data_IF_876421996325
#
_entry.id   IF_876421996325
#
_cell.length_a   1.000
_cell.length_b   1.000
_cell.length_c   1.000
_cell.angle_alpha   90.00
_cell.angle_beta   90.00
_cell.angle_gamma   90.00
#
_symmetry.space_group_name_H-M   'P 1'
#
loop_
_entity.id
_entity.type
_entity.pdbx_description
1 polymer ?
#
# COMPACT_ATOMS: atom_id res chain seq x y z
N UNK A 1 -34.27 -7.43 41.36
CA UNK A 1 -33.62 -6.13 40.91
C UNK A 1 -32.31 -6.98 39.57
N UNK A 2 -32.89 -7.68 38.43
CA UNK A 2 -32.30 -8.42 37.79
C UNK A 2 -31.39 -7.12 36.97
N UNK A 3 -30.02 -7.14 37.21
CA UNK A 3 -29.43 -6.06 36.15
C UNK A 3 -29.06 -6.91 35.04
N UNK A 4 -29.29 -6.73 33.83
CA UNK A 4 -28.69 -7.52 32.57
C UNK A 4 -27.42 -6.67 32.08
N UNK A 5 -26.34 -6.93 32.32
CA UNK A 5 -25.14 -6.43 31.51
C UNK A 5 -25.06 -6.66 29.80
N UNK A 6 -25.81 -6.03 29.44
CA UNK A 6 -25.75 -5.92 28.09
C UNK A 6 -24.80 -5.34 27.54
N UNK A 7 -23.36 -5.72 27.03
CA UNK A 7 -22.38 -5.09 26.92
C UNK A 7 -22.38 -5.00 25.31
N UNK A 8 -22.55 -3.46 24.81
CA UNK A 8 -22.70 -3.40 23.32
C UNK A 8 -21.66 -4.13 22.71
N UNK A 9 -22.06 -4.72 21.50
CA UNK A 9 -21.09 -5.46 20.94
C UNK A 9 -20.22 -4.47 19.79
N UNK A 10 -18.71 -5.21 20.54
CA UNK A 10 -17.73 -4.35 19.84
C UNK A 10 -17.49 -4.80 18.47
N UNK A 11 -18.40 -3.84 17.35
CA UNK A 11 -17.74 -3.82 15.69
C UNK A 11 -16.48 -4.18 15.23
N UNK A 12 -15.34 -4.80 14.92
CA UNK A 12 -14.25 -4.67 14.59
C UNK A 12 -14.40 -3.41 13.17
N UNK A 13 -13.44 -2.26 13.34
CA UNK A 13 -13.24 -1.35 12.32
C UNK A 13 -12.91 -1.94 11.00
N UNK A 14 -13.39 -3.10 10.87
CA UNK A 14 -12.88 -3.58 9.63
C UNK A 14 -13.32 -2.76 8.13
N UNK A 15 -13.31 -1.64 8.11
CA UNK A 15 -13.22 -0.82 7.20
C UNK A 15 -12.67 -1.29 5.60
N UNK A 16 -12.99 -1.72 4.95
CA UNK A 16 -12.15 -2.18 3.57
C UNK A 16 -11.32 -1.19 3.45
N UNK A 17 -9.84 -1.42 3.52
CA UNK A 17 -9.11 -0.78 3.08
C UNK A 17 -9.19 0.04 1.49
N UNK A 18 -9.59 1.40 1.39
CA UNK A 18 -9.44 2.10 0.31
C UNK A 18 -8.24 2.39 0.25
N UNK A 19 -7.37 2.10 -1.33
CA UNK A 19 -6.38 2.74 -1.78
C UNK A 19 -6.18 3.50 -3.06
N UNK A 20 -5.41 4.34 -3.55
CA UNK A 20 -5.89 5.15 -3.99
C UNK A 20 -5.14 5.15 -5.34
N UNK A 21 -5.78 5.26 -6.65
CA UNK A 21 -5.06 4.94 -7.79
C UNK A 21 -3.79 5.70 -7.90
N UNK A 22 -2.79 5.13 -8.86
CA UNK A 22 -1.58 6.33 -8.66
C UNK A 22 -1.24 7.06 -10.07
N UNK A 23 -2.46 6.73 -10.68
CA UNK A 23 -2.54 7.64 -12.13
C UNK A 23 -3.45 8.73 -12.18
N UNK A 24 -4.82 8.83 -10.88
CA UNK A 24 -6.06 9.45 -11.44
C UNK A 24 -6.26 10.37 -9.80
N UNK A 25 -5.89 9.71 -9.16
CA UNK A 25 -5.44 9.83 -7.85
C UNK A 25 -6.94 9.59 -6.56
N UNK A 26 -8.07 8.92 -7.47
CA UNK A 26 -9.26 8.58 -6.93
C UNK A 26 -9.22 7.33 -5.66
N UNK A 27 -9.86 7.31 -4.88
CA UNK A 27 -10.16 6.14 -3.79
C UNK A 27 -10.96 5.03 -4.58
N UNK A 28 -10.81 3.91 -4.08
CA UNK A 28 -11.34 3.04 -4.90
C UNK A 28 -11.30 1.44 -3.12
N UNK A 29 -11.99 0.76 -3.53
CA UNK A 29 -11.57 -0.32 -2.90
C UNK A 29 -10.91 -1.45 -2.70
N UNK A 30 -9.97 -2.02 -1.82
CA UNK A 30 -9.00 -3.18 -2.33
C UNK A 30 -8.93 -3.76 -3.54
N UNK A 31 -10.80 -4.74 -3.51
CA UNK A 31 -10.42 -5.71 -5.04
C UNK A 31 -11.29 -4.47 -5.93
N UNK A 32 -11.76 -3.61 -5.81
CA UNK A 32 -12.35 -2.95 -7.41
C UNK A 32 -10.56 -2.15 -7.72
N UNK A 33 -9.91 -1.58 -6.92
CA UNK A 33 -8.39 -1.03 -7.73
C UNK A 33 -7.57 -1.86 -8.51
N UNK A 34 -7.67 -3.21 -8.05
CA UNK A 34 -7.34 -3.78 -8.96
C UNK A 34 -7.50 -4.29 -10.35
N UNK A 35 -8.84 -3.79 -10.39
CA UNK A 35 -9.36 -4.06 -12.00
C UNK A 35 -9.42 -2.60 -12.62
N UNK A 36 -9.47 -1.54 -11.78
CA UNK A 36 -9.29 -0.18 -12.11
C UNK A 36 -7.87 0.48 -12.58
N UNK A 37 -6.83 -0.06 -11.94
CA UNK A 37 -5.65 0.66 -12.14
C UNK A 37 -5.17 0.13 -13.51
N UNK A 38 -5.48 -1.37 -14.11
CA UNK A 38 -4.94 -1.61 -15.73
C UNK A 38 -6.46 -0.46 -16.35
N UNK A 39 -7.31 -0.64 -16.48
CA UNK A 39 -8.76 0.30 -17.23
C UNK A 39 -7.79 1.76 -17.23
N UNK A 40 -7.41 2.65 -15.84
CA UNK A 40 -7.19 3.67 -15.83
C UNK A 40 -5.91 4.33 -16.60
N UNK A 41 -4.99 3.41 -16.75
CA UNK A 41 -3.92 3.38 -17.36
C UNK A 41 -3.66 3.11 -18.88
N UNK A 42 -4.68 2.25 -19.66
CA UNK A 42 -5.01 1.99 -21.06
C UNK A 42 -5.88 3.65 -21.22
N UNK A 43 -7.05 3.85 -20.55
CA UNK A 43 -7.47 5.29 -20.68
C UNK A 43 -6.23 6.43 -20.96
N UNK A 44 -5.25 6.80 -20.24
CA UNK A 44 -4.28 7.56 -19.93
C UNK A 44 -3.78 7.50 -21.15
N UNK A 45 -3.31 6.54 -21.41
CA UNK A 45 -2.44 5.98 -22.91
C UNK A 45 -3.09 6.53 -24.21
N UNK A 46 -4.09 6.66 -24.24
CA UNK A 46 -5.16 6.77 -25.28
C UNK A 46 -5.58 8.59 -25.19
N UNK A 47 -5.55 9.12 -23.74
CA UNK A 47 -5.55 10.46 -23.83
C UNK A 47 -4.00 11.42 -23.86
N UNK A 48 -2.81 10.49 -23.58
CA UNK A 48 -1.95 10.97 -23.74
C UNK A 48 -1.32 11.06 -25.55
N UNK A 49 -1.84 9.82 -26.06
CA UNK A 49 -0.99 9.59 -27.60
C UNK A 49 -2.02 10.99 -28.61
N UNK A 50 -3.16 11.33 -27.73
CA UNK A 50 -3.90 12.39 -28.72
C UNK A 50 -3.05 13.72 -28.26
N UNK A 51 -2.15 13.86 -27.74
CA UNK A 51 -1.61 15.01 -27.15
C UNK A 51 -0.31 15.31 -28.26
N UNK A 52 0.00 16.24 -28.91
CA UNK A 52 1.12 16.23 -29.83
C UNK A 52 2.16 16.11 -28.74
N UNK A 53 3.34 15.54 -29.83
CA UNK A 53 4.64 14.91 -29.36
C UNK A 53 5.23 15.39 -28.21
N UNK A 54 5.20 16.97 -28.38
CA UNK A 54 5.85 18.22 -26.91
C UNK A 54 5.38 17.95 -26.00
N UNK A 55 3.69 17.61 -25.66
CA UNK A 55 3.51 17.52 -24.26
C UNK A 55 2.66 16.30 -24.19
N UNK A 56 3.40 15.25 -24.77
CA UNK A 56 2.71 13.94 -24.25
C UNK A 56 3.68 13.38 -22.80
N UNK A 57 3.23 13.14 -21.77
CA UNK A 57 3.58 12.85 -20.61
C UNK A 57 4.23 11.52 -20.81
N UNK A 58 5.59 11.38 -19.94
CA UNK A 58 5.89 9.58 -19.99
C UNK A 58 5.15 9.37 -19.06
N UNK A 59 5.08 7.43 -18.94
CA UNK A 59 3.82 6.68 -18.98
C UNK A 59 4.40 7.12 -17.08
N UNK A 60 3.21 6.85 -15.94
CA UNK A 60 2.98 6.98 -14.80
C UNK A 60 3.51 5.40 -14.52
N UNK A 61 4.85 5.56 -13.19
CA UNK A 61 5.00 4.87 -12.95
C UNK A 61 4.35 3.95 -11.79
N UNK A 62 4.25 2.40 -11.33
CA UNK A 62 3.86 2.28 -10.35
C UNK A 62 4.55 1.92 -8.83
N UNK A 63 4.42 2.79 -8.25
CA UNK A 63 5.12 2.76 -7.07
C UNK A 63 5.33 1.87 -6.45
N UNK A 64 6.90 1.23 -6.11
CA UNK A 64 6.88 -0.04 -5.54
C UNK A 64 6.94 -0.10 -4.31
N UNK A 65 6.13 -1.15 -3.80
CA UNK A 65 5.86 -1.46 -2.53
C UNK A 65 7.39 -0.67 -1.77
N UNK A 66 7.47 -0.11 -0.72
CA UNK A 66 8.44 -0.36 -0.24
C UNK A 66 8.52 -1.45 0.68
N UNK A 67 9.05 -2.84 0.63
CA UNK A 67 9.24 -3.72 1.47
C UNK A 67 10.24 -3.30 2.41
N UNK A 68 10.01 -2.78 4.02
CA UNK A 68 10.59 -1.84 4.27
C UNK A 68 12.63 -3.00 4.66
N UNK A 69 13.61 -1.78 4.31
CA UNK A 69 14.34 -1.93 4.84
C UNK A 69 15.08 -3.15 4.76
N UNK A 70 15.37 -4.47 3.99
CA UNK A 70 16.08 -5.67 4.40
C UNK A 70 17.51 -5.43 4.75
N UNK A 71 16.78 -5.17 6.42
CA UNK A 71 18.32 -5.54 7.09
C UNK A 71 18.09 -7.41 7.01
N UNK A 72 18.67 -8.12 6.22
CA UNK A 72 18.68 -9.42 6.01
C UNK A 72 19.31 -10.22 7.91
N UNK A 73 18.78 -10.96 8.02
CA UNK A 73 18.91 -11.78 9.46
C UNK A 73 20.25 -12.28 9.17
N UNK A 74 21.39 -11.63 8.38
CA UNK A 74 22.51 -11.97 8.84
C UNK A 74 23.11 -10.86 9.74
N UNK A 75 22.81 -9.71 9.88
CA UNK A 75 23.27 -8.30 10.13
C UNK A 75 22.77 -8.35 12.05
N UNK A 76 21.65 -9.32 12.66
CA UNK A 76 20.95 -9.29 13.84
C UNK A 76 21.84 -10.33 14.82
N UNK A 77 22.33 -11.93 13.88
CA UNK A 77 23.39 -12.41 14.76
C UNK A 77 24.70 -12.28 14.76
N UNK A 78 25.06 -10.72 14.56
CA UNK A 78 26.59 -10.45 14.25
C UNK A 78 26.93 -9.53 15.92
N UNK A 79 25.59 -9.03 16.06
CA UNK A 79 25.75 -7.94 17.22
C UNK A 79 25.61 -8.65 18.65
N UNK A 80 25.13 -10.10 18.59
CA UNK A 80 24.98 -10.91 20.10
C UNK A 80 26.46 -11.47 20.41
N UNK A 81 27.68 -11.33 19.71
CA UNK A 81 29.06 -12.14 19.64
C UNK A 81 29.98 -11.07 20.80
N UNK A 82 29.59 -9.64 20.75
CA UNK A 82 30.76 -9.10 21.49
C UNK A 82 30.58 -9.57 23.16
N UNK A 83 30.77 -10.51 23.11
CA UNK A 83 30.50 -11.16 24.82
C UNK A 83 30.96 -10.03 26.01
N UNK A 84 30.39 -10.76 27.41
CA UNK A 84 31.32 -10.12 28.31
C UNK A 84 32.14 -10.72 28.62
N UNK A 85 32.97 -9.70 28.91
CA UNK A 85 34.24 -10.24 29.44
C UNK A 85 33.90 -9.67 30.84
N UNK A 86 33.92 -11.08 31.30
CA UNK A 86 34.33 -10.95 32.95
C UNK A 86 35.50 -10.73 33.15
N UNK A 87 35.76 -9.66 34.00
CA UNK A 87 36.87 -9.43 35.14
C UNK A 87 36.19 -9.70 36.68
#
# INVERSE_FOLDING_TARGET
MSESLHSPPVIPSRRPGFRVCYICGREFGSQSIAIHEPQCLEKWRIENSKLPKHLRRPEPSKPQPLRGLELTDREIMTRAEVGCSTD
#
